data_IF_190703309373
#
_entry.id   IF_190703309373
#
_cell.length_a   1.000
_cell.length_b   1.000
_cell.length_c   1.000
_cell.angle_alpha   90.00
_cell.angle_beta   90.00
_cell.angle_gamma   90.00
#
_symmetry.space_group_name_H-M   'P 1'
#
loop_
_entity.id
_entity.type
_entity.pdbx_description
1 polymer ?
#
# COMPACT_ATOMS: atom_id res chain seq x y z
N UNK A 1 -21.78 -17.42 -20.64
CA UNK A 1 -20.16 -17.40 -20.28
C UNK A 1 -20.00 -15.93 -20.20
N UNK A 2 -19.64 -15.03 -19.16
CA UNK A 2 -19.23 -14.04 -18.81
C UNK A 2 -17.63 -13.45 -19.04
N UNK A 3 -16.83 -14.37 -19.90
CA UNK A 3 -15.29 -14.51 -19.78
C UNK A 3 -14.95 -13.00 -20.49
N UNK A 4 -15.44 -13.00 -21.93
CA UNK A 4 -15.55 -11.27 -22.21
C UNK A 4 -15.22 -10.59 -21.42
N UNK A 5 -16.40 -10.05 -20.80
CA UNK A 5 -16.86 -9.37 -19.90
C UNK A 5 -16.06 -9.00 -18.66
N UNK A 6 -15.44 -9.84 -17.81
CA UNK A 6 -14.63 -9.73 -16.41
C UNK A 6 -13.75 -8.48 -16.49
N UNK A 7 -12.72 -8.42 -17.62
CA UNK A 7 -12.51 -6.62 -17.27
C UNK A 7 -13.32 -5.67 -17.47
N UNK A 8 -14.56 -5.77 -17.88
CA UNK A 8 -14.94 -4.54 -17.97
C UNK A 8 -15.54 -4.38 -16.82
N UNK A 9 -16.45 -5.39 -15.86
CA UNK A 9 -16.72 -5.32 -14.62
C UNK A 9 -15.75 -5.40 -13.59
N UNK A 10 -15.01 -5.86 -13.94
CA UNK A 10 -13.80 -5.32 -12.66
C UNK A 10 -13.11 -3.83 -12.65
N UNK A 11 -13.16 -3.07 -13.90
CA UNK A 11 -13.28 -1.95 -13.76
C UNK A 11 -14.51 -0.75 -13.35
N UNK A 12 -15.69 -1.13 -13.38
CA UNK A 12 -16.87 -1.07 -12.84
C UNK A 12 -16.65 -1.04 -11.70
N UNK A 13 -16.50 -2.12 -10.72
CA UNK A 13 -15.86 -2.62 -9.49
C UNK A 13 -14.84 -1.53 -9.08
N UNK A 14 -13.64 -1.39 -9.59
CA UNK A 14 -13.26 -1.06 -9.06
C UNK A 14 -13.53 0.57 -8.72
N UNK A 15 -14.43 1.30 -10.02
CA UNK A 15 -14.96 2.63 -9.65
C UNK A 15 -15.98 2.47 -8.32
N UNK A 16 -16.45 1.47 -7.98
CA UNK A 16 -17.18 1.09 -6.74
C UNK A 16 -16.12 1.82 -5.66
N UNK A 17 -15.42 1.24 -5.69
CA UNK A 17 -14.54 1.66 -4.13
C UNK A 17 -13.64 2.78 -4.33
N UNK A 18 -13.43 3.77 -5.49
CA UNK A 18 -13.01 5.23 -5.54
C UNK A 18 -14.24 6.08 -4.96
N UNK A 19 -14.99 5.92 -5.69
CA UNK A 19 -16.45 6.83 -6.26
C UNK A 19 -17.04 7.21 -4.74
N UNK A 20 -17.50 5.74 -4.02
CA UNK A 20 -18.15 5.56 -2.71
C UNK A 20 -17.21 5.62 -1.64
N UNK A 21 -17.29 6.55 -0.38
CA UNK A 21 -17.48 6.40 1.33
C UNK A 21 -17.24 5.70 1.80
N UNK A 22 -18.16 4.49 1.60
CA UNK A 22 -18.78 3.54 2.26
C UNK A 22 -17.79 2.56 2.51
N UNK A 23 -17.16 1.89 3.81
CA UNK A 23 -16.07 1.33 4.61
C UNK A 23 -16.34 0.38 3.98
N UNK A 24 -17.66 -0.38 4.44
CA UNK A 24 -17.98 -1.96 4.29
C UNK A 24 -17.92 -2.34 2.61
N UNK A 25 -18.75 -1.48 1.87
CA UNK A 25 -18.57 -1.19 0.56
C UNK A 25 -17.48 -1.60 -0.36
N UNK A 26 -16.28 -1.00 -0.10
CA UNK A 26 -15.13 -0.55 0.06
C UNK A 26 -14.11 -1.88 0.35
N UNK A 27 -14.37 -2.75 1.57
CA UNK A 27 -14.15 -3.72 1.73
C UNK A 27 -14.61 -5.07 0.68
N UNK A 28 -16.10 -5.26 0.94
CA UNK A 28 -16.65 -6.22 0.12
C UNK A 28 -15.91 -5.91 -1.32
N UNK A 29 -15.55 -4.84 -1.49
CA UNK A 29 -15.14 -4.67 -3.16
C UNK A 29 -13.67 -5.30 -3.61
N UNK A 30 -13.00 -4.98 -2.31
CA UNK A 30 -11.62 -5.21 -1.74
C UNK A 30 -11.06 -6.53 -2.21
N UNK A 31 -12.03 -7.11 -1.77
CA UNK A 31 -12.15 -9.36 -0.75
C UNK A 31 -12.89 -9.84 -2.29
N UNK A 32 -13.56 -9.17 -2.97
CA UNK A 32 -14.43 -9.54 -3.99
C UNK A 32 -13.29 -9.32 -5.19
N UNK A 33 -12.93 -8.58 -5.40
CA UNK A 33 -10.85 -8.45 -6.09
C UNK A 33 -10.11 -9.25 -5.99
N UNK A 34 -10.15 -9.76 -4.74
CA UNK A 34 -9.30 -10.84 -4.29
C UNK A 34 -9.33 -12.26 -4.64
N UNK A 35 -10.33 -12.19 -4.53
CA UNK A 35 -11.17 -13.42 -5.28
C UNK A 35 -10.91 -13.52 -6.65
N UNK A 36 -11.68 -12.57 -7.53
CA UNK A 36 -11.92 -12.76 -8.68
C UNK A 36 -10.40 -12.52 -9.53
N UNK A 37 -9.26 -12.38 -8.84
CA UNK A 37 -7.87 -12.01 -9.73
C UNK A 37 -7.69 -13.58 -10.08
N UNK A 38 -7.08 -14.36 -9.12
CA UNK A 38 -6.98 -15.61 -8.91
C UNK A 38 -7.42 -16.41 -9.69
N UNK A 39 -9.26 -16.19 -9.82
CA UNK A 39 -9.87 -16.99 -11.09
C UNK A 39 -9.45 -16.51 -12.48
N UNK A 40 -9.24 -15.07 -12.34
CA UNK A 40 -9.41 -15.13 -14.06
C UNK A 40 -7.76 -13.97 -14.41
N UNK A 41 -6.64 -15.15 -14.02
CA UNK A 41 -5.11 -14.01 -14.03
C UNK A 41 -4.98 -13.69 -14.72
N UNK A 42 -5.21 -14.47 -16.41
CA UNK A 42 -4.78 -13.70 -17.52
C UNK A 42 -6.05 -12.48 -17.94
N UNK A 43 -6.76 -12.68 -18.09
CA UNK A 43 -7.95 -11.39 -17.72
C UNK A 43 -7.79 -10.01 -17.02
N UNK A 44 -6.98 -9.95 -15.62
CA UNK A 44 -6.54 -9.18 -15.07
C UNK A 44 -4.81 -9.16 -15.44
N UNK A 45 -4.56 -8.76 -16.57
CA UNK A 45 -2.92 -8.36 -16.71
C UNK A 45 -2.98 -7.19 -17.11
N UNK A 46 -3.87 -6.56 -17.59
CA UNK A 46 -3.99 -5.42 -18.53
C UNK A 46 -4.20 -4.39 -17.16
N UNK A 47 -5.31 -4.91 -15.88
CA UNK A 47 -5.96 -4.54 -15.02
C UNK A 47 -4.70 -4.36 -13.71
N UNK A 48 -3.51 -5.17 -13.80
CA UNK A 48 -2.66 -4.83 -12.88
C UNK A 48 -1.86 -3.81 -12.25
N UNK A 49 -1.83 -2.62 -13.20
CA UNK A 49 -1.60 -1.42 -12.05
C UNK A 49 -2.84 -0.82 -11.33
N UNK A 50 -4.01 -1.09 -12.49
CA UNK A 50 -4.66 -0.19 -11.57
C UNK A 50 -5.66 -0.53 -10.28
N UNK A 51 -5.20 -2.31 -10.11
CA UNK A 51 -5.52 -2.90 -9.06
C UNK A 51 -4.55 -2.65 -7.71
N UNK A 52 -3.30 -2.79 -8.63
CA UNK A 52 -2.51 -2.30 -7.63
C UNK A 52 -2.38 -0.62 -7.27
N UNK A 53 -2.70 -0.05 -7.77
CA UNK A 53 -2.99 1.67 -7.26
C UNK A 53 -4.18 1.45 -6.24
N UNK A 54 -5.19 0.95 -6.94
CA UNK A 54 -6.33 0.68 -5.69
C UNK A 54 -5.90 -0.09 -4.50
N UNK A 55 -4.95 -0.51 -4.71
CA UNK A 55 -4.84 -1.18 -2.95
C UNK A 55 -3.63 -0.42 -2.37
N UNK A 56 -2.45 -0.08 -3.16
CA UNK A 56 -1.38 0.63 -2.38
C UNK A 56 -2.30 2.26 -2.12
N UNK A 57 -3.43 2.58 -2.32
CA UNK A 57 -4.08 3.48 -1.53
C UNK A 57 -4.79 3.60 -0.46
N UNK A 58 -5.19 2.54 0.17
CA UNK A 58 -5.40 1.93 1.41
C UNK A 58 -4.20 1.67 2.02
N UNK A 59 -3.27 0.93 1.68
CA UNK A 59 -2.05 0.26 2.31
C UNK A 59 -1.00 1.61 2.49
N UNK A 60 -0.98 2.42 2.30
CA UNK A 60 -0.19 3.65 2.53
C UNK A 60 -0.77 4.63 3.20
N UNK A 61 -1.83 4.42 3.90
CA UNK A 61 -2.63 5.01 4.91
C UNK A 61 -2.88 6.57 4.78
N UNK A 62 -4.15 7.02 5.52
CA UNK A 62 -4.36 8.31 5.51
C UNK A 62 -4.16 9.00 7.02
N UNK A 63 -3.42 10.23 6.49
CA UNK A 63 -3.69 10.78 7.83
C UNK A 63 -4.40 12.39 7.69
N UNK A 64 -5.20 13.00 8.77
CA UNK A 64 -4.80 12.49 10.02
C UNK A 64 -5.71 11.42 10.60
N UNK A 65 -6.20 10.75 9.60
CA UNK A 65 -6.80 9.95 10.24
C UNK A 65 -6.59 8.44 9.36
N UNK A 66 -6.15 7.68 10.52
CA UNK A 66 -5.57 6.17 9.69
C UNK A 66 -6.85 5.81 8.94
N UNK A 67 -6.04 4.62 8.15
CA UNK A 67 -7.33 3.30 7.71
C UNK A 67 -7.30 2.53 8.44
N UNK A 68 -9.11 2.37 8.11
CA UNK A 68 -9.21 1.04 9.40
C UNK A 68 -8.70 -0.46 8.84
N UNK A 69 -8.99 -1.29 10.25
CA UNK A 69 -8.05 -2.73 10.21
C UNK A 69 -8.83 -2.87 8.74
N UNK A 70 -10.07 -3.37 8.93
CA UNK A 70 -10.66 -4.19 7.87
C UNK A 70 -10.38 -3.56 6.30
N UNK A 71 -10.46 -2.33 6.09
CA UNK A 71 -9.58 -1.62 4.85
C UNK A 71 -8.49 -2.22 4.60
N UNK A 72 -7.36 -2.23 5.42
CA UNK A 72 -6.42 -2.41 5.46
C UNK A 72 -5.76 -4.53 5.44
N UNK A 73 -6.50 -4.78 5.80
CA UNK A 73 -6.75 -6.22 5.60
C UNK A 73 -7.08 -6.48 4.46
N UNK A 74 -8.40 -6.22 3.75
CA UNK A 74 -8.73 -6.13 2.60
C UNK A 74 -7.82 -6.06 1.25
N UNK A 75 -7.04 -4.82 1.56
CA UNK A 75 -6.51 -4.26 0.30
C UNK A 75 -5.18 -4.99 0.41
N UNK A 76 -4.67 -5.44 1.97
CA UNK A 76 -3.71 -6.41 1.30
C UNK A 76 -4.34 -7.33 1.20
N UNK A 77 -4.77 -8.40 1.24
CA UNK A 77 -5.54 -9.66 0.58
C UNK A 77 -5.71 -9.10 -0.88
N UNK A 78 -5.93 -7.98 -1.21
CA UNK A 78 -5.69 -7.80 -2.99
C UNK A 78 -4.62 -8.00 -3.28
N UNK A 79 -3.52 -6.78 -2.50
CA UNK A 79 -2.32 -6.81 -3.57
C UNK A 79 -1.69 -8.38 -3.35
N UNK A 80 -1.40 -8.90 -2.40
CA UNK A 80 -1.08 -9.99 -1.99
C UNK A 80 -1.85 -11.08 -3.22
N UNK A 81 -2.82 -10.92 -3.89
CA UNK A 81 -3.66 -12.07 -4.87
C UNK A 81 -2.97 -11.47 -6.27
N UNK A 82 -2.23 -10.30 -6.51
CA UNK A 82 -1.69 -10.00 -7.87
C UNK A 82 -0.48 -10.37 -8.65
N UNK A 83 0.45 -10.91 -7.65
CA UNK A 83 1.35 -12.34 -8.36
C UNK A 83 0.45 -12.69 -8.96
N UNK A 84 -0.23 -13.25 -9.44
CA UNK A 84 -1.27 -14.59 -9.98
C UNK A 84 -1.29 -14.11 -11.03
N UNK A 85 -1.24 -12.73 -11.56
CA UNK A 85 -1.69 -12.41 -13.12
C UNK A 85 0.10 -12.83 -13.48
N UNK A 86 0.86 -12.60 -13.02
CA UNK A 86 1.89 -13.09 -13.76
C UNK A 86 2.22 -14.83 -14.41
N UNK A 87 1.06 -15.43 -14.17
CA UNK A 87 1.02 -16.80 -14.57
C UNK A 87 1.99 -17.86 -14.09
N UNK A 88 2.43 -18.71 -14.71
CA UNK A 88 3.39 -19.65 -14.63
C UNK A 88 5.03 -19.42 -14.26
N UNK A 89 5.38 -18.19 -14.78
CA UNK A 89 6.38 -17.84 -15.31
C UNK A 89 6.66 -16.21 -14.39
N UNK A 90 5.82 -15.36 -14.78
CA UNK A 90 6.06 -14.11 -13.69
C UNK A 90 5.42 -14.05 -12.86
N UNK A 91 4.64 -14.87 -12.56
CA UNK A 91 3.99 -14.61 -10.90
C UNK A 91 5.07 -14.77 -9.66
N UNK A 92 6.24 -15.71 -9.52
CA UNK A 92 7.56 -15.95 -8.86
C UNK A 92 7.80 -14.36 -8.75
N UNK A 93 8.54 -13.98 -9.82
CA UNK A 93 9.08 -12.43 -9.99
C UNK A 93 8.10 -11.24 -9.29
N UNK A 94 6.82 -11.38 -9.54
CA UNK A 94 5.94 -10.35 -9.76
C UNK A 94 6.01 -10.08 -7.70
N UNK A 95 5.58 -11.28 -6.56
CA UNK A 95 5.39 -11.94 -5.71
C UNK A 95 6.60 -11.11 -5.18
N UNK A 96 8.22 -11.68 -5.81
CA UNK A 96 9.41 -11.20 -5.22
C UNK A 96 9.36 -9.81 -4.75
N UNK A 97 9.35 -9.23 -6.25
CA UNK A 97 9.04 -7.47 -6.39
C UNK A 97 8.24 -7.11 -5.80
N UNK A 98 6.83 -6.95 -5.40
CA UNK A 98 6.02 -6.69 -4.37
C UNK A 98 6.59 -6.60 -2.93
N UNK A 99 7.22 -7.44 -2.47
CA UNK A 99 7.67 -7.86 -1.42
C UNK A 99 8.85 -7.12 -1.24
N UNK A 100 9.76 -7.53 -1.68
CA UNK A 100 11.32 -6.16 -1.62
C UNK A 100 11.03 -4.94 -2.08
N UNK A 101 9.92 -4.44 -2.72
CA UNK A 101 9.18 -3.02 -2.63
C UNK A 101 8.50 -2.53 -1.21
N UNK A 102 7.86 -3.80 -0.77
CA UNK A 102 7.01 -3.37 0.68
C UNK A 102 8.19 -3.16 1.94
N UNK A 103 9.49 -3.94 1.70
CA UNK A 103 10.09 -3.77 2.99
C UNK A 103 11.04 -2.67 2.55
N UNK A 104 11.21 -2.35 1.42
CA UNK A 104 11.82 -1.22 1.45
C UNK A 104 11.44 -0.13 1.44
N UNK A 105 10.08 -0.18 1.64
CA UNK A 105 9.50 0.98 2.08
C UNK A 105 9.07 1.32 3.63
N UNK A 106 8.88 0.11 4.44
CA UNK A 106 8.88 -0.05 6.17
C UNK A 106 10.33 0.08 6.47
N UNK A 107 11.51 0.49 5.62
CA UNK A 107 12.56 0.13 6.09
C UNK A 107 12.86 1.65 6.22
N UNK A 108 12.32 2.59 4.71
CA UNK A 108 12.75 3.90 4.17
C UNK A 108 11.60 4.42 5.16
N UNK A 109 10.60 4.11 6.25
CA UNK A 109 9.85 4.82 6.86
C UNK A 109 10.22 4.79 8.15
N UNK A 110 11.03 3.26 8.54
CA UNK A 110 11.40 3.75 9.45
C UNK A 110 12.85 4.61 10.20
N UNK A 111 13.82 4.50 8.72
CA UNK A 111 14.89 5.52 8.90
C UNK A 111 14.47 7.01 8.78
N UNK A 112 13.20 7.46 8.29
CA UNK A 112 12.53 8.70 8.57
C UNK A 112 11.79 9.29 9.52
N UNK A 113 11.71 7.78 10.87
CA UNK A 113 11.05 8.66 12.50
C UNK A 113 12.99 8.12 13.20
N UNK A 114 13.69 8.03 12.32
CA UNK A 114 14.73 7.76 12.74
C UNK A 114 15.84 9.21 12.70
N UNK A 115 15.32 9.90 12.24
CA UNK A 115 15.84 11.55 11.77
C UNK A 115 15.19 12.78 12.77
N UNK A 116 13.97 11.86 13.30
CA UNK A 116 13.26 13.01 13.97
C UNK A 116 13.73 13.53 15.36
N UNK A 117 14.41 12.12 16.31
CA UNK A 117 15.18 12.59 17.15
C UNK A 117 16.63 12.67 17.71
N UNK A 118 17.27 13.81 17.61
CA UNK A 118 18.19 14.09 18.34
C UNK A 118 18.99 13.91 18.21
N UNK A 119 20.40 14.63 17.07
CA UNK A 119 21.89 14.67 17.35
C UNK A 119 22.37 15.93 17.18
N UNK A 120 21.95 16.68 16.44
CA UNK A 120 22.17 18.03 15.98
C UNK A 120 21.86 19.18 16.79
N UNK A 121 20.12 19.12 17.30
CA UNK A 121 19.61 19.96 18.13
C UNK A 121 20.53 19.76 19.66
N UNK A 122 20.28 18.53 20.02
CA UNK A 122 20.95 18.75 20.99
C UNK A 122 22.47 19.00 21.72
N UNK A 123 23.32 18.93 20.07
CA UNK A 123 24.47 19.71 20.30
C UNK A 123 24.78 21.08 20.67
N UNK A 124 23.53 21.81 19.61
CA UNK A 124 23.38 23.51 19.60
C UNK A 124 23.20 23.13 21.02
N UNK A 125 21.94 22.98 21.43
CA UNK A 125 21.58 23.24 22.74
C UNK A 125 23.00 23.27 23.96
N UNK A 126 23.53 21.92 24.00
CA UNK A 126 24.25 22.08 24.91
C UNK A 126 26.14 22.87 24.24
N UNK A 127 26.08 23.19 23.21
CA UNK A 127 27.51 24.02 22.78
C UNK A 127 27.13 25.49 22.82
N UNK A 128 25.69 25.92 23.19
CA UNK A 128 24.67 27.55 23.52
C UNK A 128 25.43 27.05 25.28
N UNK A 129 24.94 26.50 26.09
CA UNK A 129 25.07 26.36 27.55
C UNK A 129 26.35 26.67 28.01
N UNK A 130 26.80 25.94 27.29
CA UNK A 130 28.68 25.85 28.01
C UNK A 130 29.51 27.02 27.23
N UNK A 131 28.88 27.96 26.56
CA UNK A 131 29.61 29.28 26.07
C UNK A 131 29.06 30.47 27.39
N UNK A 132 28.06 29.94 27.94
CA UNK A 132 27.24 31.15 29.48
C UNK A 132 28.31 31.15 30.55
N UNK A 133 29.44 29.76 30.52
CA UNK A 133 29.79 29.52 32.18
C UNK A 133 31.32 30.33 32.13
N UNK A 134 31.70 31.34 31.14
CA UNK A 134 32.73 31.65 30.96
C UNK A 134 32.94 33.68 31.42
N UNK A 135 32.15 33.88 31.60
CA UNK A 135 31.89 35.11 31.82
C UNK A 135 31.13 36.06 33.32
N UNK A 136 32.22 35.50 34.60
CA UNK A 136 32.20 35.72 36.00
C UNK A 136 33.51 36.20 36.28
#
# INVERSE_FOLDING_TARGET
MATPNVPKFTTVIIGLAEKHEDEDLRVLVLETLARLVPLYPTLHRSLYAALSTLSLRFLSGSSPAPTSAALLQAASHLYTSLHCTGGKVGAANLWRKSTEETVAFGWNAFLALRSTFETESLLSMLLNHSAFDHVA
#
